data_IF_657330961607
#
_entry.id   IF_657330961607
#
_cell.length_a   1.000
_cell.length_b   1.000
_cell.length_c   1.000
_cell.angle_alpha   90.00
_cell.angle_beta   90.00
_cell.angle_gamma   90.00
#
_symmetry.space_group_name_H-M   'P 1'
#
loop_
_entity.id
_entity.type
_entity.pdbx_description
1 polymer ?
#
# COMPACT_ATOMS: atom_id res chain seq x y z
N UNK A 1 -21.74 -14.55 6.43
CA UNK A 1 -21.40 -13.65 7.90
C UNK A 1 -22.86 -13.07 7.97
N UNK A 2 -23.65 -12.99 9.18
CA UNK A 2 -24.67 -12.56 9.13
C UNK A 2 -24.29 -10.50 10.04
N UNK A 3 -23.06 -10.53 10.04
CA UNK A 3 -22.29 -9.44 10.35
C UNK A 3 -21.41 -9.25 9.35
N UNK A 4 -21.11 -8.02 8.34
CA UNK A 4 -19.90 -7.96 7.86
C UNK A 4 -18.79 -7.53 8.47
N UNK A 5 -18.37 -7.89 9.60
CA UNK A 5 -17.13 -7.59 9.94
C UNK A 5 -15.94 -9.01 10.88
N UNK A 6 -14.89 -8.72 11.38
CA UNK A 6 -14.03 -9.97 11.77
C UNK A 6 -13.69 -8.97 12.99
N UNK A 7 -13.45 -9.58 13.89
CA UNK A 7 -12.11 -9.08 15.04
C UNK A 7 -10.74 -9.73 14.41
N UNK A 8 -9.81 -9.58 14.27
CA UNK A 8 -8.60 -9.49 14.16
C UNK A 8 -7.29 -9.69 15.20
N UNK A 9 -6.67 -10.23 15.34
CA UNK A 9 -5.74 -9.65 17.12
C UNK A 9 -4.54 -8.83 16.14
N UNK A 10 -3.97 -8.11 16.82
CA UNK A 10 -3.34 -7.22 16.78
C UNK A 10 -1.62 -7.87 16.45
N UNK A 11 -1.67 -9.45 16.89
CA UNK A 11 -0.27 -9.83 16.71
C UNK A 11 -0.71 -10.56 15.06
N UNK A 12 -2.05 -10.74 14.61
CA UNK A 12 -2.04 -10.93 13.11
C UNK A 12 -0.94 -10.27 11.85
N UNK A 13 -1.33 -10.96 11.00
CA UNK A 13 -0.33 -10.09 9.78
C UNK A 13 -1.44 -9.78 8.62
N UNK A 14 -1.27 -9.15 7.65
CA UNK A 14 -2.30 -8.89 6.63
C UNK A 14 -2.55 -10.00 5.73
N UNK A 15 -1.55 -10.74 5.37
CA UNK A 15 -1.74 -12.24 4.82
C UNK A 15 -2.51 -13.36 4.98
N UNK A 16 -2.50 -13.26 6.71
CA UNK A 16 -3.68 -14.17 7.58
C UNK A 16 -4.54 -13.41 7.91
N UNK A 17 -5.07 -12.27 7.92
CA UNK A 17 -6.20 -11.58 7.57
C UNK A 17 -6.99 -11.81 6.31
N UNK A 18 -6.55 -11.69 5.07
CA UNK A 18 -6.59 -11.74 3.67
C UNK A 18 -7.09 -13.41 3.24
N UNK A 19 -6.03 -14.26 3.80
CA UNK A 19 -6.35 -15.62 4.01
C UNK A 19 -7.85 -15.88 4.30
N UNK A 20 -8.18 -15.63 5.53
CA UNK A 20 -9.03 -16.13 6.38
C UNK A 20 -10.37 -15.38 5.78
N UNK A 21 -10.38 -14.06 5.24
CA UNK A 21 -11.78 -13.65 4.13
C UNK A 21 -11.59 -14.60 3.33
N UNK A 22 -10.88 -15.04 2.61
CA UNK A 22 -11.02 -15.82 1.42
C UNK A 22 -11.22 -17.28 1.49
N UNK A 23 -11.17 -17.63 2.89
CA UNK A 23 -11.71 -18.95 3.07
C UNK A 23 -12.89 -19.14 3.17
N UNK A 24 -13.57 -17.53 3.71
CA UNK A 24 -15.00 -17.47 3.72
C UNK A 24 -16.03 -16.61 3.00
N UNK A 25 -15.27 -15.78 2.12
CA UNK A 25 -15.89 -15.32 0.87
C UNK A 25 -14.78 -14.98 -0.03
N UNK A 26 -15.61 -15.08 -1.06
CA UNK A 26 -14.80 -14.34 -2.76
C UNK A 26 -15.44 -13.28 -3.01
N UNK A 27 -16.02 -12.84 -2.34
CA UNK A 27 -16.67 -11.06 -2.38
C UNK A 27 -16.58 -9.95 -1.71
N UNK A 28 -15.64 -10.43 0.02
CA UNK A 28 -15.57 -10.06 0.59
C UNK A 28 -14.13 -9.60 0.46
N UNK A 29 -13.47 -8.34 0.66
CA UNK A 29 -12.12 -8.02 1.42
C UNK A 29 -11.90 -7.02 2.54
N UNK A 30 -10.43 -6.39 2.41
CA UNK A 30 -10.62 -5.83 3.69
C UNK A 30 -9.50 -4.30 2.80
N UNK A 31 -9.20 -3.17 3.14
CA UNK A 31 -8.62 -2.10 2.68
C UNK A 31 -7.14 -2.01 3.19
N UNK A 32 -6.31 -2.80 3.31
CA UNK A 32 -5.25 -2.81 3.64
C UNK A 32 -3.67 -2.98 3.07
N UNK A 33 -1.93 -2.88 3.44
CA UNK A 33 -1.46 -3.40 2.51
C UNK A 33 -1.13 -4.06 1.59
N UNK A 34 -0.21 -4.41 0.69
CA UNK A 34 0.30 -5.48 -0.23
C UNK A 34 0.97 -6.35 0.96
N UNK A 35 2.22 -6.36 1.34
CA UNK A 35 2.92 -6.47 1.85
C UNK A 35 2.49 -7.74 3.05
N UNK A 36 2.67 -8.74 2.97
CA UNK A 36 1.79 -10.28 4.00
C UNK A 36 1.78 -10.12 5.08
N UNK A 37 3.24 -10.10 5.61
CA UNK A 37 3.66 -10.06 6.45
C UNK A 37 3.83 -8.96 7.76
N UNK A 38 3.24 -8.13 7.20
CA UNK A 38 3.45 -6.56 7.84
C UNK A 38 1.89 -6.76 8.79
N UNK A 39 1.88 -6.66 10.54
CA UNK A 39 1.47 -7.05 11.33
C UNK A 39 0.38 -6.03 11.45
N UNK A 40 -0.68 -6.65 11.40
CA UNK A 40 -2.19 -5.60 11.63
C UNK A 40 -2.12 -4.18 12.73
N UNK A 41 -1.67 -4.44 14.05
CA UNK A 41 -1.40 -3.78 15.12
C UNK A 41 -1.15 -2.39 14.56
N UNK A 42 0.32 -2.41 14.16
CA UNK A 42 1.38 -1.31 13.48
C UNK A 42 0.58 -0.80 12.32
N UNK A 43 0.44 -1.76 11.41
CA UNK A 43 -0.45 -1.43 9.98
C UNK A 43 -1.84 -0.48 10.59
N UNK A 44 -2.49 -0.81 11.21
CA UNK A 44 -4.05 -0.32 11.20
C UNK A 44 -3.50 0.98 12.04
N UNK A 45 -3.08 0.76 13.34
CA UNK A 45 -2.71 1.89 14.12
C UNK A 45 -2.08 3.36 13.44
N UNK A 46 -1.11 3.07 11.95
CA UNK A 46 -1.29 3.91 11.49
C UNK A 46 -1.65 4.43 10.18
N UNK A 47 -2.98 4.15 10.53
CA UNK A 47 -4.18 4.12 9.05
C UNK A 47 -4.27 3.09 7.94
N UNK A 48 -3.06 2.77 7.75
CA UNK A 48 -2.99 1.61 6.95
C UNK A 48 -3.27 1.86 5.02
N UNK A 49 -2.56 2.07 4.55
CA UNK A 49 -3.71 1.87 2.87
C UNK A 49 -3.11 0.90 2.15
N UNK A 50 -3.61 1.04 0.93
CA UNK A 50 -3.73 -0.65 0.16
C UNK A 50 -4.17 -0.29 -0.85
N UNK A 51 -4.53 -1.44 -1.90
CA UNK A 51 -4.56 -1.37 -3.45
C UNK A 51 -6.24 -0.89 -3.41
N UNK A 52 -6.77 -1.34 -2.33
CA UNK A 52 -8.35 -0.48 -2.86
C UNK A 52 -8.74 0.67 -1.77
N UNK A 53 -8.02 1.25 -1.52
CA UNK A 53 -7.94 2.28 -0.16
C UNK A 53 -8.70 3.61 -1.26
N UNK A 54 -8.52 3.85 -2.66
CA UNK A 54 -9.51 4.88 -3.29
C UNK A 54 -10.86 4.71 -3.36
N UNK A 55 -11.25 3.52 -3.01
CA UNK A 55 -12.40 3.02 -3.32
C UNK A 55 -12.95 3.23 -1.56
N UNK A 56 -12.26 2.61 -1.09
CA UNK A 56 -12.71 2.43 0.84
C UNK A 56 -12.39 2.90 1.88
N UNK A 57 -11.25 3.72 1.32
CA UNK A 57 -10.49 4.56 2.40
C UNK A 57 -9.18 3.32 3.13
N UNK A 58 -8.79 4.01 4.17
CA UNK A 58 -7.80 3.63 4.97
C UNK A 58 -7.73 2.05 5.89
N UNK A 59 -7.14 1.22 6.25
CA UNK A 59 -7.61 0.30 7.48
C UNK A 59 -8.62 0.64 8.41
N UNK A 60 -7.65 1.78 8.94
CA UNK A 60 -8.17 2.78 10.15
C UNK A 60 -9.63 3.16 10.20
N UNK A 61 -10.15 3.39 8.53
CA UNK A 61 -11.42 4.24 8.20
C UNK A 61 -12.65 3.26 8.51
N UNK A 62 -11.94 1.96 8.01
CA UNK A 62 -12.79 0.93 8.23
C UNK A 62 -13.04 -0.35 9.89
N UNK A 63 -11.82 0.30 10.70
CA UNK A 63 -12.37 -0.11 12.07
C UNK A 63 -13.40 0.52 12.82
N UNK A 64 -13.85 -0.44 13.27
CA UNK A 64 -15.67 -0.02 14.05
C UNK A 64 -15.54 -0.60 15.61
N UNK A 65 -15.02 -1.42 16.19
CA UNK A 65 -14.05 -1.41 17.20
C UNK A 65 -12.76 -1.52 17.93
N UNK A 66 -12.29 -1.90 18.78
CA UNK A 66 -10.94 -2.22 19.27
C UNK A 66 -10.76 -2.35 20.82
N UNK A 67 -10.12 -3.15 21.12
CA UNK A 67 -9.41 -3.94 22.05
C UNK A 67 -7.80 -3.40 22.86
N UNK A 68 -7.98 -2.69 23.87
CA UNK A 68 -6.29 -1.74 23.89
C UNK A 68 -6.51 -1.95 26.04
N UNK A 69 -4.92 -2.40 26.15
CA UNK A 69 -4.34 -2.13 27.45
C UNK A 69 -3.94 -0.69 27.69
N UNK A 70 -4.79 -0.22 28.59
CA UNK A 70 -4.03 1.30 29.31
C UNK A 70 -3.19 1.40 30.43
N UNK A 71 -2.59 2.24 30.01
CA UNK A 71 -1.29 2.56 31.08
C UNK A 71 -1.50 1.93 32.75
N UNK A 72 -2.90 1.73 33.02
CA UNK A 72 -2.99 0.99 34.35
C UNK A 72 -3.55 -0.87 34.17
N UNK A 73 -3.15 -0.87 32.96
CA UNK A 73 -3.46 -2.38 33.06
C UNK A 73 -4.62 -3.13 32.56
N UNK A 74 -5.70 -1.93 32.06
CA UNK A 74 -7.10 -2.28 32.10
C UNK A 74 -7.78 -2.47 30.39
N UNK A 75 -8.27 -3.47 30.14
CA UNK A 75 -8.75 -3.85 28.99
C UNK A 75 -10.07 -3.14 28.62
N UNK A 76 -9.93 -2.04 27.72
CA UNK A 76 -10.77 -1.45 26.72
C UNK A 76 -11.65 -1.58 25.93
N UNK A 77 -12.96 -1.38 25.74
CA UNK A 77 -13.09 -1.64 24.45
C UNK A 77 -13.54 -0.17 23.88
N UNK A 78 -14.16 0.09 22.51
CA UNK A 78 -14.49 1.32 21.72
C UNK A 78 -15.24 2.03 23.16
N UNK A 79 -16.20 1.38 24.05
CA UNK A 79 -17.25 2.11 24.61
C UNK A 79 -16.39 2.69 26.16
N UNK A 80 -15.17 1.67 26.76
CA UNK A 80 -14.87 2.35 28.06
C UNK A 80 -13.76 2.84 27.46
N UNK A 81 -12.64 2.89 26.78
CA UNK A 81 -11.95 4.03 25.96
C UNK A 81 -12.16 4.60 25.78
N UNK A 82 -13.86 5.21 25.30
CA UNK A 82 -13.95 6.64 24.59
C UNK A 82 -14.04 6.99 22.86
N UNK A 83 -14.57 7.63 22.90
CA UNK A 83 -14.83 8.30 21.33
C UNK A 83 -12.76 9.26 21.19
N UNK A 84 -12.47 9.90 21.95
CA UNK A 84 -11.22 10.52 21.69
C UNK A 84 -10.05 9.36 21.93
N UNK A 85 -10.09 8.92 22.49
CA UNK A 85 -8.98 7.40 22.27
C UNK A 85 -9.23 6.72 20.97
N UNK A 86 -10.25 5.97 20.77
CA UNK A 86 -10.49 5.56 19.80
C UNK A 86 -10.62 6.27 18.35
N UNK A 87 -10.37 7.52 18.38
CA UNK A 87 -10.02 8.03 17.08
C UNK A 87 -8.35 8.30 17.12
N UNK A 88 -7.80 8.29 18.51
CA UNK A 88 -6.39 8.33 18.55
C UNK A 88 -5.16 7.26 17.89
N UNK A 89 -5.87 5.77 18.67
CA UNK A 89 -5.43 4.60 17.84
C UNK A 89 -5.75 4.43 16.22
N UNK A 90 -6.67 5.11 15.66
CA UNK A 90 -7.10 5.14 14.52
C UNK A 90 -5.89 5.62 13.23
N UNK A 91 -4.74 6.00 13.25
CA UNK A 91 -3.63 6.83 13.25
C UNK A 91 -2.85 7.49 13.77
N UNK A 92 -3.02 7.34 14.74
CA UNK A 92 -1.81 8.25 15.41
C UNK A 92 -0.51 7.52 16.13
N UNK A 93 -0.84 6.30 15.93
CA UNK A 93 0.41 5.09 15.94
C UNK A 93 -0.16 5.03 17.18
N UNK A 94 -0.19 3.72 17.44
CA UNK A 94 -0.27 2.74 18.77
C UNK A 94 0.42 2.84 19.55
N UNK A 95 1.86 2.89 19.68
CA UNK A 95 2.79 2.62 20.39
C UNK A 95 2.43 4.01 21.59
N UNK A 96 1.63 5.17 21.30
CA UNK A 96 1.96 6.10 21.44
C UNK A 96 0.50 6.04 23.01
N UNK A 97 -0.09 5.29 22.90
CA UNK A 97 -1.54 5.15 23.67
C UNK A 97 -1.80 3.96 24.14
N UNK A 98 -1.16 3.08 24.24
CA UNK A 98 -1.20 1.55 25.08
C UNK A 98 -0.73 0.63 24.01
N UNK A 99 -1.02 -0.42 24.48
CA UNK A 99 -1.17 -1.96 23.39
C UNK A 99 -2.40 -2.64 22.85
N UNK A 100 -2.94 -1.98 21.69
CA UNK A 100 -3.87 -2.94 21.29
C UNK A 100 -3.86 -3.92 21.03
N UNK A 101 -4.93 -4.92 21.30
CA UNK A 101 -5.26 -6.03 21.28
C UNK A 101 -6.02 -6.94 20.00
N UNK A 102 -6.81 -6.35 19.89
CA UNK A 102 -7.30 -6.78 18.87
C UNK A 102 -7.92 -5.61 17.95
N UNK A 103 -8.54 -5.50 16.51
CA UNK A 103 -9.63 -4.81 16.20
C UNK A 103 -10.77 -5.39 15.65
N UNK A 104 -11.94 -5.05 15.93
CA UNK A 104 -13.05 -5.80 14.80
C UNK A 104 -13.52 -4.53 13.92
N UNK A 105 -13.17 -5.21 12.70
CA UNK A 105 -13.00 -4.35 10.72
C UNK A 105 -14.55 -4.67 10.54
N UNK A 106 -14.55 -3.54 9.76
CA UNK A 106 -15.96 -4.09 8.81
C UNK A 106 -15.14 -4.51 7.44
N UNK A 107 -15.42 -5.21 7.03
CA UNK A 107 -15.40 -6.46 5.59
C UNK A 107 -16.08 -5.54 4.59
N UNK A 108 -15.74 -4.99 3.42
CA UNK A 108 -15.97 -4.28 2.33
C UNK A 108 -16.28 -5.05 1.33
N UNK A 109 -17.44 -4.72 0.16
CA UNK A 109 -17.59 -5.50 -1.11
C UNK A 109 -16.69 -5.65 -1.71
N UNK A 110 -16.24 -6.84 -2.42
CA UNK A 110 -15.46 -6.65 -3.87
C UNK A 110 -15.85 -7.38 -4.71
N UNK A 111 -16.24 -7.23 -5.85
CA UNK A 111 -16.60 -7.88 -7.39
C UNK A 111 -15.74 -9.42 -7.28
N UNK A 112 -16.49 -10.39 -7.57
CA UNK A 112 -16.23 -11.94 -7.87
C UNK A 112 -14.73 -11.94 -9.09
N UNK A 113 -14.18 -10.68 -9.81
CA UNK A 113 -13.73 -10.89 -10.68
C UNK A 113 -13.07 -9.03 -10.51
N UNK A 114 -11.78 -9.12 -10.33
CA UNK A 114 -11.07 -7.79 -11.05
C UNK A 114 -9.90 -8.09 -12.08
N UNK A 115 -9.46 -7.09 -12.36
CA UNK A 115 -8.47 -7.30 -13.73
C UNK A 115 -7.37 -6.16 -12.94
N UNK A 116 -6.01 -7.09 -13.39
CA UNK A 116 -4.94 -6.62 -13.17
C UNK A 116 -3.94 -6.39 -14.43
N UNK A 117 -3.08 -5.32 -14.29
CA UNK A 117 -1.95 -5.20 -15.41
C UNK A 117 -0.53 -4.79 -14.50
N UNK A 118 0.46 -4.66 -15.83
CA UNK A 118 1.66 -4.08 -15.74
C UNK A 118 2.21 -3.44 -16.83
N UNK A 119 2.95 -2.40 -16.88
CA UNK A 119 3.21 -1.69 -18.02
C UNK A 119 4.36 -1.61 -18.33
N UNK A 120 5.40 -1.60 -18.41
CA UNK A 120 6.73 -1.14 -18.10
C UNK A 120 7.18 -0.10 -19.00
N UNK A 121 7.69 0.43 -19.25
CA UNK A 121 8.71 1.64 -20.11
C UNK A 121 9.89 2.19 -19.53
N UNK A 122 10.94 2.09 -20.30
CA UNK A 122 12.15 2.76 -19.81
C UNK A 122 12.24 4.43 -20.49
N UNK A 123 13.34 4.76 -19.91
CA UNK A 123 13.19 6.54 -20.29
C UNK A 123 12.90 6.75 -22.16
N UNK A 124 13.65 5.50 -22.67
CA UNK A 124 13.77 5.76 -24.14
C UNK A 124 12.73 5.50 -24.16
N UNK A 125 12.12 4.36 -23.90
CA UNK A 125 10.16 4.24 -24.23
C UNK A 125 9.51 5.22 -24.23
N UNK A 126 9.91 6.48 -23.54
CA UNK A 126 8.84 7.33 -23.07
C UNK A 126 8.36 7.82 -21.69
N UNK A 127 8.89 6.73 -20.97
CA UNK A 127 8.39 6.59 -19.86
C UNK A 127 8.02 8.39 -18.71
N UNK A 128 9.09 9.02 -19.05
CA UNK A 128 8.70 10.49 -18.52
C UNK A 128 7.62 11.24 -19.22
N UNK A 129 7.36 10.90 -20.33
CA UNK A 129 5.72 11.46 -21.04
C UNK A 129 4.37 11.10 -20.24
N UNK A 130 4.99 9.87 -20.37
CA UNK A 130 3.77 8.67 -19.42
C UNK A 130 3.29 9.03 -17.91
N UNK A 131 4.06 9.75 -17.40
CA UNK A 131 4.68 9.64 -16.10
C UNK A 131 3.74 11.21 -15.80
N UNK A 132 4.43 11.98 -16.80
CA UNK A 132 3.87 13.78 -17.15
C UNK A 132 2.30 13.37 -16.79
N UNK A 133 1.90 12.65 -17.80
CA UNK A 133 0.20 12.13 -17.91
C UNK A 133 -0.48 11.83 -17.05
N UNK A 134 0.30 10.64 -16.62
CA UNK A 134 -0.02 9.75 -15.47
C UNK A 134 -0.44 10.92 -13.99
N UNK A 135 0.48 11.69 -13.79
CA UNK A 135 0.50 12.65 -12.65
C UNK A 135 -0.63 13.86 -13.42
N UNK A 136 -1.08 14.09 -14.49
CA UNK A 136 -1.91 15.25 -14.85
C UNK A 136 -3.60 14.45 -14.30
N UNK A 137 -3.89 13.21 -15.03
CA UNK A 137 -5.05 12.74 -15.07
C UNK A 137 -5.43 12.21 -13.83
N UNK A 138 -4.83 11.23 -12.68
CA UNK A 138 -4.41 10.42 -11.56
C UNK A 138 -5.67 10.60 -10.80
N UNK A 139 -5.57 12.17 -10.41
CA UNK A 139 -6.54 12.29 -9.75
C UNK A 139 -8.38 12.77 -9.97
N UNK A 140 -8.07 12.65 -11.33
CA UNK A 140 -9.47 12.58 -12.45
C UNK A 140 -9.97 10.70 -12.48
N UNK A 141 -9.42 9.89 -11.85
CA UNK A 141 -9.34 8.30 -12.15
C UNK A 141 -10.68 7.94 -11.69
N UNK A 142 -11.52 7.22 -11.86
CA UNK A 142 -12.60 6.42 -10.53
C UNK A 142 -11.99 6.27 -9.75
N UNK A 143 -12.54 5.57 -8.34
CA UNK A 143 -12.25 5.47 -7.08
C UNK A 143 -12.03 4.30 -7.14
N UNK A 144 -12.54 3.28 -8.07
CA UNK A 144 -11.89 1.85 -8.61
C UNK A 144 -10.80 1.18 -8.76
N UNK A 145 -10.19 2.68 -9.57
CA UNK A 145 -8.87 2.22 -10.22
C UNK A 145 -7.79 2.34 -9.02
N UNK A 146 -7.49 1.71 -8.86
CA UNK A 146 -6.02 1.67 -7.60
C UNK A 146 -4.85 1.79 -8.96
N UNK A 147 -3.69 2.82 -9.19
CA UNK A 147 -2.91 2.37 -10.62
C UNK A 147 -1.68 3.65 -9.53
N UNK A 148 -0.85 2.56 -9.27
CA UNK A 148 0.74 3.32 -9.07
C UNK A 148 1.56 3.14 -9.44
N UNK A 149 2.48 3.90 -9.66
CA UNK A 149 3.94 4.07 -10.56
C UNK A 149 4.97 3.62 -9.77
N UNK A 150 5.78 2.53 -10.36
CA UNK A 150 6.55 2.12 -9.64
C UNK A 150 8.04 2.23 -10.05
N UNK A 151 8.86 2.70 -9.74
CA UNK A 151 10.04 3.37 -10.84
C UNK A 151 11.20 2.43 -9.81
N UNK A 152 12.39 2.13 -11.13
CA UNK A 152 13.36 1.31 -10.26
C UNK A 152 14.21 1.44 -11.40
N UNK A 153 16.01 1.14 -11.01
CA UNK A 153 16.84 0.97 -12.10
C UNK A 153 16.90 -0.24 -12.71
N UNK A 154 16.66 -0.46 -14.08
CA UNK A 154 17.25 -1.54 -15.23
C UNK A 154 18.33 -1.78 -15.71
N UNK A 155 19.17 -2.25 -16.68
CA UNK A 155 19.98 -2.42 -17.71
C UNK A 155 19.21 -2.08 -18.35
N UNK A 156 19.65 -0.95 -19.70
CA UNK A 156 18.99 -1.07 -20.83
C UNK A 156 19.38 -2.42 -21.88
N UNK A 157 18.43 -2.42 -22.61
CA UNK A 157 18.14 -3.19 -23.88
C UNK A 157 19.41 -4.12 -24.36
N UNK A 158 20.57 -2.81 -24.62
CA UNK A 158 22.30 -2.93 -25.12
C UNK A 158 22.84 -3.53 -23.59
N UNK A 159 22.61 -3.48 -22.78
CA UNK A 159 23.68 -3.75 -21.32
C UNK A 159 24.48 -3.05 -21.23
N UNK A 160 24.90 -1.61 -21.92
CA UNK A 160 25.91 -0.96 -22.12
C UNK A 160 25.15 0.32 -21.09
N UNK A 161 24.57 0.78 -20.30
CA UNK A 161 23.82 2.05 -19.37
C UNK A 161 22.68 1.36 -18.70
N UNK A 162 22.32 2.04 -17.42
CA UNK A 162 21.30 1.84 -16.35
C UNK A 162 20.15 2.56 -17.01
N UNK A 163 19.45 2.39 -16.70
CA UNK A 163 17.69 3.40 -17.23
C UNK A 163 16.52 3.34 -15.75
N UNK A 164 16.05 3.97 -15.99
CA UNK A 164 14.95 4.41 -14.82
C UNK A 164 13.76 3.27 -15.90
N UNK A 165 12.86 2.39 -15.06
CA UNK A 165 11.89 1.75 -15.20
C UNK A 165 10.61 1.95 -14.84
N UNK A 166 9.64 2.78 -15.55
CA UNK A 166 8.26 3.03 -14.61
C UNK A 166 7.25 1.74 -15.03
N UNK A 167 6.65 1.06 -14.32
CA UNK A 167 5.78 0.05 -13.70
C UNK A 167 4.36 1.07 -13.63
N UNK A 168 3.23 1.01 -14.53
CA UNK A 168 1.85 1.18 -14.05
C UNK A 168 1.23 -0.35 -13.81
N UNK A 169 0.77 0.19 -12.23
CA UNK A 169 0.67 -1.45 -11.42
C UNK A 169 -1.05 -0.64 -11.02
N UNK A 170 -1.86 -1.59 -11.89
CA UNK A 170 -3.47 -1.28 -11.37
C UNK A 170 -4.53 -2.64 -10.87
N UNK A 171 -5.47 -1.97 -10.40
CA UNK A 171 -6.57 -3.13 -10.28
C UNK A 171 -8.30 -2.17 -10.81
N UNK A 172 -8.27 -2.44 -11.81
CA UNK A 172 -9.46 -2.36 -12.90
C UNK A 172 -11.27 -2.92 -12.86
N UNK A 173 -11.93 -2.23 -12.99
CA UNK A 173 -13.44 -3.28 -13.65
C UNK A 173 -13.60 -2.26 -14.90
N UNK A 174 -13.43 -1.51 -15.24
CA UNK A 174 -13.31 -0.56 -17.02
C UNK A 174 -11.98 -0.61 -17.44
N UNK A 175 -12.27 0.20 -19.21
CA UNK A 175 -11.56 0.15 -19.86
C UNK A 175 -10.75 1.36 -19.73
N UNK A 176 -9.75 1.84 -20.05
CA UNK A 176 -9.17 3.29 -19.69
C UNK A 176 -8.29 3.62 -21.42
N UNK A 177 -8.66 3.95 -22.43
CA UNK A 177 -8.20 4.02 -24.14
C UNK A 177 -6.85 5.32 -23.76
N UNK A 178 -6.84 6.28 -23.05
CA UNK A 178 -6.15 7.58 -22.61
C UNK A 178 -5.18 6.84 -22.22
N UNK A 179 -4.55 5.84 -22.15
CA UNK A 179 -3.57 5.26 -21.76
C UNK A 179 -3.14 4.59 -22.51
N UNK A 180 -3.49 4.14 -23.89
CA UNK A 180 -3.13 3.62 -25.29
C UNK A 180 -2.59 1.77 -25.24
N UNK A 181 -3.49 1.36 -23.94
CA UNK A 181 -3.16 -0.23 -23.08
C UNK A 181 -3.50 -0.87 -24.19
N UNK A 182 -3.16 -1.62 -24.38
CA UNK A 182 -3.55 -2.85 -25.23
C UNK A 182 -4.34 -3.87 -24.74
N UNK A 183 -5.20 -4.74 -24.53
CA UNK A 183 -6.00 -5.62 -24.26
C UNK A 183 -5.67 -6.79 -23.88
N UNK A 184 -4.44 -7.37 -24.39
CA UNK A 184 -3.51 -8.14 -24.01
C UNK A 184 -2.51 -8.38 -22.40
N UNK A 185 -2.85 -6.81 -22.03
CA UNK A 185 -2.21 -6.69 -21.08
C UNK A 185 -2.57 -7.13 -19.41
N UNK A 186 -4.17 -6.89 -19.79
CA UNK A 186 -5.11 -7.70 -18.77
C UNK A 186 -5.09 -8.91 -18.11
N UNK A 187 -5.43 -9.13 -17.24
CA UNK A 187 -5.11 -10.32 -16.64
C UNK A 187 -6.66 -10.22 -15.43
N UNK A 188 -7.32 -11.25 -16.17
CA UNK A 188 -8.57 -11.22 -14.92
C UNK A 188 -8.56 -12.51 -13.61
N UNK A 189 -8.94 -11.77 -12.68
CA UNK A 189 -8.00 -12.83 -11.69
C UNK A 189 -9.79 -12.31 -10.23
N UNK A 190 -9.90 -12.94 -9.54
CA UNK A 190 -10.60 -12.76 -7.90
C UNK A 190 -9.32 -11.57 -7.64
N UNK A 191 -10.26 -11.21 -6.27
CA UNK A 191 -9.40 -10.41 -5.56
C UNK A 191 -8.54 -10.58 -4.62
N UNK A 192 -8.62 -12.11 -4.24
CA UNK A 192 -7.32 -12.74 -3.49
C UNK A 192 -6.35 -12.80 -4.29
N UNK A 193 -6.28 -13.27 -5.55
CA UNK A 193 -5.26 -13.53 -6.38
C UNK A 193 -4.96 -12.04 -7.19
N UNK A 194 -5.38 -11.27 -6.65
CA UNK A 194 -4.59 -9.64 -6.91
C UNK A 194 -3.72 -9.55 -5.51
N UNK A 195 -4.15 -9.44 -4.96
CA UNK A 195 -3.39 -9.53 -3.52
C UNK A 195 -2.28 -10.39 -3.16
N UNK A 196 -2.12 -11.72 -4.02
CA UNK A 196 -0.95 -12.49 -4.37
C UNK A 196 -0.40 -12.00 -4.91
N UNK A 197 -0.79 -11.54 -6.27
CA UNK A 197 0.13 -10.43 -7.44
C UNK A 197 0.65 -9.29 -6.83
N UNK A 198 -0.07 -8.26 -6.06
CA UNK A 198 0.50 -7.34 -5.25
C UNK A 198 1.62 -7.21 -3.78
N UNK A 199 1.77 -8.69 -3.25
CA UNK A 199 2.84 -9.14 -3.10
C UNK A 199 4.18 -10.38 -3.39
N UNK A 200 3.94 -9.92 -4.95
CA UNK A 200 4.83 -10.80 -5.53
C UNK A 200 4.76 -12.14 -5.17
N UNK A 201 3.71 -12.87 -4.73
CA UNK A 201 3.77 -14.28 -4.90
C UNK A 201 2.91 -14.87 -6.44
N UNK A 202 3.01 -15.59 -7.03
CA UNK A 202 2.08 -16.26 -8.02
C UNK A 202 0.39 -16.66 -8.25
N UNK A 203 0.03 -15.71 -8.92
CA UNK A 203 -1.73 -15.08 -8.78
C UNK A 203 -2.21 -17.22 -8.74
N UNK A 204 -1.33 -18.01 -9.26
CA UNK A 204 -1.86 -19.64 -9.47
C UNK A 204 -1.26 -20.12 -8.35
N UNK A 205 -0.64 -19.65 -7.40
CA UNK A 205 -0.09 -20.17 -6.42
C UNK A 205 -1.14 -20.64 -5.40
N UNK A 206 -0.50 -21.27 -4.44
CA UNK A 206 -1.17 -21.99 -3.16
C UNK A 206 -1.87 -20.36 -1.87
N UNK A 207 -2.72 -20.37 -1.61
CA UNK A 207 -2.78 -19.14 -0.88
C UNK A 207 -2.14 -19.29 0.70
N UNK A 208 -1.93 -20.34 0.71
CA UNK A 208 -0.92 -20.75 2.47
C UNK A 208 0.35 -19.85 2.17
N UNK A 209 0.91 -19.27 1.36
CA UNK A 209 1.86 -18.49 0.84
C UNK A 209 1.68 -17.45 1.88
N UNK A 210 0.09 -17.08 1.87
CA UNK A 210 0.12 -15.99 2.61
C UNK A 210 -0.30 -15.94 3.97
N UNK A 211 -0.10 -17.23 4.79
CA UNK A 211 0.37 -17.78 6.32
C UNK A 211 1.51 -17.95 6.40
N UNK A 212 2.28 -17.47 5.31
CA UNK A 212 4.05 -17.48 5.50
C UNK A 212 4.68 -16.61 6.07
N UNK A 213 4.99 -16.30 7.44
CA UNK A 213 6.13 -15.25 8.17
C UNK A 213 7.03 -14.92 7.96
N UNK A 214 7.78 -15.96 7.34
CA UNK A 214 9.42 -15.85 7.29
C UNK A 214 9.75 -14.53 5.93
N UNK A 215 10.61 -13.67 6.43
CA UNK A 215 10.90 -13.02 4.91
C UNK A 215 12.51 -13.09 4.85
N UNK A 216 13.22 -12.94 3.91
CA UNK A 216 14.19 -12.29 3.86
C UNK A 216 14.34 -10.66 4.06
N UNK A 217 15.32 -10.68 5.19
CA UNK A 217 15.19 -8.80 5.21
C UNK A 217 16.51 -8.23 3.86
N UNK A 218 16.28 -7.52 3.62
CA UNK A 218 17.46 -6.18 3.05
C UNK A 218 17.11 -5.22 4.11
N UNK A 219 18.63 -4.48 4.66
CA UNK A 219 18.11 -3.11 5.09
C UNK A 219 17.64 -2.15 4.45
N UNK A 220 16.60 -1.12 4.75
CA UNK A 220 16.55 -0.17 4.10
C UNK A 220 15.78 1.04 4.47
N UNK A 221 16.34 2.15 3.48
CA UNK A 221 15.98 3.48 4.16
C UNK A 221 14.59 3.67 3.37
N UNK A 222 13.90 4.45 3.83
CA UNK A 222 12.47 4.74 3.56
C UNK A 222 12.26 6.37 4.01
N UNK A 223 12.03 7.12 2.58
CA UNK A 223 11.00 8.56 3.36
C UNK A 223 9.89 8.10 2.55
N UNK A 224 9.38 9.08 2.83
CA UNK A 224 7.82 10.05 1.93
C UNK A 224 7.63 11.33 1.81
N UNK A 225 6.99 11.75 0.99
CA UNK A 225 6.32 12.80 0.77
C UNK A 225 4.52 12.83 -0.07
N UNK A 226 4.70 13.89 -0.24
CA UNK A 226 2.88 13.68 -0.26
C UNK A 226 3.14 15.40 -1.63
N UNK A 227 2.18 14.51 -2.70
CA UNK A 227 2.38 15.77 -4.06
C UNK A 227 0.90 16.74 -4.26
N UNK A 228 1.27 17.86 -3.91
CA UNK A 228 -0.04 18.22 -4.35
C UNK A 228 -0.78 19.09 -5.71
N UNK A 229 0.65 19.53 -6.24
CA UNK A 229 0.49 19.77 -7.28
C UNK A 229 1.55 19.22 -8.61
N UNK A 230 1.66 18.57 -9.95
CA UNK A 230 2.23 17.96 -10.45
C UNK A 230 4.14 18.29 -10.62
N UNK A 231 4.63 17.63 -10.67
CA UNK A 231 6.43 18.02 -10.84
C UNK A 231 6.50 18.13 -11.92
N UNK A 232 7.05 19.50 -12.14
CA UNK A 232 7.69 19.98 -13.64
C UNK A 232 8.60 18.66 -14.00
N UNK A 233 8.48 18.99 -15.22
CA UNK A 233 9.73 18.40 -16.19
C UNK A 233 11.27 18.24 -15.47
N UNK A 234 11.74 19.46 -15.13
CA UNK A 234 13.39 19.83 -14.75
C UNK A 234 13.35 18.85 -13.13
N UNK A 235 12.24 18.82 -12.70
CA UNK A 235 12.09 17.85 -10.94
C UNK A 235 11.99 16.76 -11.66
N UNK A 236 11.85 16.04 -12.86
CA UNK A 236 11.67 14.79 -13.20
C UNK A 236 13.13 14.48 -13.17
N UNK A 237 13.57 15.04 -14.49
CA UNK A 237 14.99 14.74 -15.01
C UNK A 237 15.58 14.68 -13.64
N UNK A 238 15.70 15.73 -12.71
CA UNK A 238 16.61 15.40 -11.13
C UNK A 238 16.53 14.54 -10.62
N UNK A 239 15.20 13.90 -10.42
CA UNK A 239 14.72 12.59 -9.86
C UNK A 239 15.29 11.80 -10.71
N UNK A 240 14.97 11.43 -12.07
CA UNK A 240 16.13 10.14 -12.75
C UNK A 240 17.40 10.16 -12.41
N UNK A 241 18.05 11.46 -12.52
CA UNK A 241 19.59 11.09 -11.96
C UNK A 241 20.06 10.64 -10.81
N UNK A 242 19.32 11.20 -9.83
CA UNK A 242 19.17 10.59 -8.58
C UNK A 242 18.87 9.21 -8.22
N UNK A 243 17.98 8.40 -8.98
CA UNK A 243 18.11 7.26 -9.37
C UNK A 243 18.75 6.13 -10.06
N UNK A 244 19.58 6.99 -10.70
CA UNK A 244 20.30 6.23 -11.86
C UNK A 244 21.94 6.38 -10.93
N UNK A 245 22.21 7.24 -9.54
CA UNK A 245 23.41 7.24 -9.18
C UNK A 245 23.64 5.67 -7.70
N UNK A 246 22.30 5.04 -7.77
CA UNK A 246 21.50 4.22 -6.43
C UNK A 246 21.89 3.03 -7.45
N UNK A 247 21.92 1.85 -6.78
CA UNK A 247 22.41 0.71 -6.78
C UNK A 247 21.14 0.09 -7.11
N UNK A 248 19.70 0.03 -5.69
CA UNK A 248 18.71 -0.55 -5.49
C UNK A 248 17.89 0.37 -5.26
N UNK A 249 17.55 1.32 -5.91
CA UNK A 249 16.65 2.61 -5.14
C UNK A 249 15.43 1.91 -6.27
N UNK A 250 14.47 1.89 -5.35
CA UNK A 250 13.02 2.23 -5.54
C UNK A 250 12.10 3.34 -4.92
N UNK A 251 11.21 3.83 -6.23
CA UNK A 251 10.33 5.01 -6.06
C UNK A 251 8.89 4.75 -6.06
N UNK A 252 8.02 4.24 -5.04
CA UNK A 252 7.03 4.10 -5.55
C UNK A 252 5.70 5.31 -5.07
N UNK A 253 4.76 5.70 -6.24
CA UNK A 253 4.16 6.64 -6.15
C UNK A 253 2.75 6.30 -6.63
N UNK A 254 1.88 6.46 -5.24
CA UNK A 254 0.96 5.81 -5.01
C UNK A 254 0.06 7.20 -4.89
N UNK A 255 -1.36 6.76 -5.53
CA UNK A 255 -2.64 7.80 -6.35
C UNK A 255 -3.55 7.92 -5.38
N UNK A 256 -3.57 8.55 -4.57
CA UNK A 256 -4.42 9.46 -4.11
C UNK A 256 -5.99 9.57 -4.28
N UNK A 257 -6.80 10.61 -3.86
CA UNK A 257 -8.37 10.88 -4.34
C UNK A 257 -9.16 9.67 -4.05
N UNK A 258 -10.23 10.01 -5.03
CA UNK A 258 -11.52 8.94 -4.89
C UNK A 258 -12.26 9.08 -3.27
N UNK A 259 -12.34 7.75 -2.73
CA UNK A 259 -12.49 7.68 -1.00
C UNK A 259 -11.95 8.45 0.12
N UNK A 260 -10.40 8.54 -0.73
CA UNK A 260 -9.66 9.62 0.08
C UNK A 260 -10.05 11.20 0.59
N UNK A 261 -10.51 11.71 -0.49
CA UNK A 261 -10.74 13.11 -0.80
C UNK A 261 -12.19 13.09 -0.08
N UNK A 262 -13.17 12.44 -0.07
CA UNK A 262 -14.50 12.69 0.34
C UNK A 262 -14.60 12.60 2.35
N UNK A 263 -13.22 12.00 2.33
CA UNK A 263 -13.18 11.58 4.40
C UNK A 263 -12.65 13.07 4.95
N UNK A 264 -12.98 13.60 5.63
CA UNK A 264 -12.29 14.88 5.88
C UNK A 264 -10.94 14.48 6.75
N UNK A 265 -10.06 15.54 6.98
CA UNK A 265 -9.23 15.37 7.20
C UNK A 265 -8.73 15.35 8.98
N UNK A 266 -10.08 15.72 9.70
CA UNK A 266 -10.02 15.15 10.93
C UNK A 266 -10.89 14.16 11.12
N UNK A 267 -10.96 13.63 10.50
CA UNK A 267 -12.09 11.86 10.97
C UNK A 267 -11.08 11.17 11.33
N UNK A 268 -10.09 10.97 11.03
CA UNK A 268 -8.82 10.36 12.06
C UNK A 268 -7.53 11.00 12.07
N UNK A 269 -6.80 10.54 12.80
CA UNK A 269 -5.59 11.23 12.98
C UNK A 269 -4.77 11.23 11.71
N UNK A 270 -5.24 10.49 10.74
CA UNK A 270 -4.21 10.43 9.60
C UNK A 270 -5.19 12.09 8.45
N UNK A 271 -4.05 12.53 8.26
CA UNK A 271 -4.45 14.14 7.91
C UNK A 271 -4.89 13.76 6.25
N UNK A 272 -4.17 13.61 5.89
CA UNK A 272 -3.82 13.52 3.98
C UNK A 272 -4.58 13.18 3.57
N UNK A 273 -5.90 13.74 3.28
CA UNK A 273 -7.06 13.31 2.36
C UNK A 273 -7.39 14.54 1.05
N UNK A 274 -7.98 15.43 1.20
CA UNK A 274 -8.47 16.03 0.10
C UNK A 274 -7.23 16.95 -0.07
N UNK A 275 -6.59 17.73 -1.34
CA UNK A 275 -5.76 17.99 -1.80
C UNK A 275 -4.05 17.01 -2.42
N UNK A 276 -4.14 15.91 -1.83
CA UNK A 276 -3.07 15.03 -2.23
C UNK A 276 -3.60 14.58 -3.75
N UNK A 277 -2.53 14.89 -4.86
CA UNK A 277 -2.63 13.96 -6.01
C UNK A 277 -2.09 12.58 -5.79
N UNK A 278 -0.95 12.48 -4.95
CA UNK A 278 -0.85 11.27 -5.21
C UNK A 278 0.68 11.05 -3.42
N UNK A 279 1.61 10.26 -2.74
CA UNK A 279 2.30 10.21 -2.19
C UNK A 279 3.34 9.55 -2.72
N UNK A 280 4.67 9.65 -2.38
CA UNK A 280 5.92 9.10 -3.10
C UNK A 280 6.51 8.49 -2.05
N UNK A 281 7.28 7.26 -2.12
CA UNK A 281 8.20 6.57 -1.09
C UNK A 281 9.32 6.54 -1.98
N UNK A 282 10.18 6.88 -0.90
CA UNK A 282 11.52 6.89 -2.06
C UNK A 282 12.36 6.18 -1.24
N UNK A 283 12.54 4.60 -1.35
CA UNK A 283 13.40 3.33 -0.99
C UNK A 283 14.87 3.33 -1.25
N UNK A 284 15.69 3.08 -0.45
CA UNK A 284 16.98 2.56 -1.01
C UNK A 284 16.99 1.19 -0.35
N UNK A 285 17.47 -0.15 -0.61
CA UNK A 285 17.67 -1.09 0.08
C UNK A 285 19.28 -1.92 0.03
N UNK A 286 20.13 -2.52 0.93
CA UNK A 286 21.07 -2.94 0.89
C UNK A 286 21.50 -4.37 2.13
N UNK A 287 22.31 -5.22 1.36
CA UNK A 287 22.80 -6.10 2.21
C UNK A 287 23.56 -5.79 3.44
N UNK A 288 23.13 -6.99 4.27
CA UNK A 288 23.76 -6.93 5.96
C UNK A 288 25.33 -6.87 5.74
N UNK A 289 26.00 -5.28 5.73
CA UNK A 289 27.34 -5.54 6.42
C UNK A 289 27.53 -6.61 7.16
N UNK A 290 28.88 -7.41 6.43
CA UNK A 290 29.53 -8.50 7.41
C UNK A 290 29.87 -7.35 8.91
N UNK A 291 29.07 -7.68 10.30
CA UNK A 291 29.93 -7.23 11.24
C UNK A 291 31.37 -6.99 11.30
N UNK A 292 31.71 -5.43 11.27
CA UNK A 292 32.73 -5.88 12.39
C UNK A 292 32.27 -5.83 13.57
N UNK A 293 32.95 -6.59 14.08
CA UNK A 293 32.69 -6.37 16.14
C UNK A 293 33.56 -5.42 15.90
N UNK A 294 33.09 -4.47 16.73
CA UNK A 294 33.23 -3.27 17.85
C UNK A 294 33.17 -3.90 18.50
N UNK A 295 33.81 -4.05 19.54
CA UNK A 295 33.93 -4.66 21.13
C UNK A 295 33.77 -2.97 21.51
N UNK A 296 32.18 -3.33 21.97
CA UNK A 296 31.90 -1.82 23.47
C UNK A 296 32.79 -2.43 24.78
N UNK A 297 34.08 -1.26 24.88
CA UNK A 297 34.68 -1.37 26.49
C UNK A 297 33.99 -0.09 27.10
N UNK A 298 32.88 -0.61 28.04
CA UNK A 298 32.72 0.68 28.75
C UNK A 298 31.42 0.03 29.47
#
# INVERSE_FOLDING_TARGET
>A
MDQESAWVQSGATLGELYYAIAKKSKVHGFPAGSCSTIGVGGHFSGGGFGTIFRKYGLSSDNVIDAQIVDVNGKILNRTLMGEDLFWAVRGGGGSSFGVITAWEVKLVPVPPTVTIFNVPRTLEQGANNLFQKWQTISHKLPSELFLDSVMGVANSSDNSRKTVVLNLLPLMQSNFAELGLQLNNFTEVSWIQSVLYFADYSINGPLDVLLQRNQTFSNFKAKSDYVTEPILVAGLVGLWNMLLEENTPILILTLYGGRMSEISGSGTPFPLRNGSIYGIQYSVYWDQMKKHQSIWIG
#
